data_IF_539296436701
#
_entry.id   IF_539296436701
#
_cell.length_a   1.000
_cell.length_b   1.000
_cell.length_c   1.000
_cell.angle_alpha   90.00
_cell.angle_beta   90.00
_cell.angle_gamma   90.00
#
_symmetry.space_group_name_H-M   'P 1'
#
loop_
_entity.id
_entity.type
_entity.pdbx_description
1 polymer ?
#
# COMPACT_ATOMS: atom_id res chain seq x y z
N UNK A 1 -36.23 11.14 -7.99
CA UNK A 1 -35.21 12.49 -7.70
C UNK A 1 -33.98 11.48 -6.85
N UNK A 2 -32.99 11.23 -7.14
CA UNK A 2 -31.84 10.97 -6.57
C UNK A 2 -31.12 12.18 -5.63
N UNK A 3 -31.45 11.75 -4.28
CA UNK A 3 -30.69 12.83 -2.98
C UNK A 3 -29.25 12.79 -3.69
N UNK A 4 -28.92 13.65 -3.64
CA UNK A 4 -27.23 13.86 -3.75
C UNK A 4 -26.82 13.95 -2.41
N UNK A 5 -26.27 12.56 -1.74
CA UNK A 5 -25.72 12.59 -0.35
C UNK A 5 -24.90 13.35 -0.31
N UNK A 6 -25.09 14.85 0.49
CA UNK A 6 -24.16 15.43 0.88
C UNK A 6 -23.31 14.91 1.99
N UNK A 7 -21.94 14.59 1.23
CA UNK A 7 -21.08 14.15 1.92
C UNK A 7 -20.63 15.39 3.32
N UNK A 8 -20.96 14.53 4.66
CA UNK A 8 -21.54 15.02 6.13
C UNK A 8 -20.26 14.74 6.94
N UNK A 9 -19.37 15.52 7.47
CA UNK A 9 -18.56 15.07 8.88
C UNK A 9 -19.15 15.39 10.06
N UNK A 10 -19.47 14.19 10.74
CA UNK A 10 -20.14 14.52 11.91
C UNK A 10 -19.08 14.30 13.17
N UNK A 11 -18.51 15.41 12.95
CA UNK A 11 -17.34 15.75 13.87
C UNK A 11 -17.27 16.63 15.20
N UNK A 12 -16.90 16.93 16.32
CA UNK A 12 -16.62 17.58 17.31
C UNK A 12 -16.70 18.79 16.91
N UNK A 13 -16.82 19.53 17.76
CA UNK A 13 -16.53 21.32 17.29
C UNK A 13 -15.04 21.54 17.35
N UNK A 14 -14.34 20.94 18.35
CA UNK A 14 -12.42 20.82 18.39
C UNK A 14 -12.35 20.10 17.31
N UNK A 15 -12.70 20.24 15.87
CA UNK A 15 -12.29 19.54 14.87
C UNK A 15 -12.42 20.65 13.81
N UNK A 16 -11.60 21.66 13.32
CA UNK A 16 -12.15 22.69 12.50
C UNK A 16 -12.23 22.03 10.73
N UNK A 17 -12.79 22.12 10.34
CA UNK A 17 -12.71 21.00 9.43
C UNK A 17 -12.46 21.76 7.93
N UNK A 18 -11.68 21.85 7.36
CA UNK A 18 -11.46 22.86 6.20
C UNK A 18 -11.50 22.55 4.58
N UNK A 19 -10.86 21.21 4.11
CA UNK A 19 -11.21 21.21 2.90
C UNK A 19 -11.26 19.68 3.04
N UNK A 20 -12.01 18.77 2.05
CA UNK A 20 -12.25 17.56 0.96
C UNK A 20 -10.89 17.22 0.58
N UNK A 21 -10.28 16.57 0.93
CA UNK A 21 -8.64 16.01 0.32
C UNK A 21 -8.43 14.90 -0.19
N UNK A 22 -9.49 13.99 0.11
CA UNK A 22 -9.71 12.72 -0.30
C UNK A 22 -11.49 12.21 -0.20
N UNK A 23 -12.08 11.48 -1.81
CA UNK A 23 -13.11 10.65 -1.80
C UNK A 23 -12.99 9.34 -2.54
N UNK A 24 -13.28 8.08 -2.11
CA UNK A 24 -13.48 7.07 -2.64
C UNK A 24 -14.82 5.92 -2.35
N UNK A 25 -14.29 5.18 -2.83
CA UNK A 25 -15.68 3.78 -2.11
C UNK A 25 -15.62 3.17 -0.98
N UNK A 26 -14.30 3.95 0.09
CA UNK A 26 -14.20 3.18 1.13
C UNK A 26 -14.22 4.37 2.47
N UNK A 27 -14.83 5.60 1.89
CA UNK A 27 -14.22 6.44 2.72
C UNK A 27 -14.12 7.87 2.02
N UNK A 28 -13.95 9.01 3.07
CA UNK A 28 -13.56 10.52 2.75
C UNK A 28 -13.25 11.16 3.32
N UNK A 29 -11.47 11.40 3.20
CA UNK A 29 -10.78 12.16 3.58
C UNK A 29 -10.74 13.54 3.71
N UNK A 30 -11.58 14.43 4.97
CA UNK A 30 -11.51 15.62 4.91
C UNK A 30 -9.35 16.03 5.61
N UNK A 31 -9.36 17.46 5.68
CA UNK A 31 -8.36 18.55 6.14
C UNK A 31 -9.07 19.15 7.02
N UNK A 32 -8.35 19.23 8.35
CA UNK A 32 -9.16 19.60 9.50
C UNK A 32 -7.68 20.20 10.56
N UNK A 33 -8.23 21.69 10.80
CA UNK A 33 -7.39 22.23 12.71
C UNK A 33 -7.82 21.04 13.60
N UNK A 34 -6.99 20.34 14.49
CA UNK A 34 -7.65 19.92 15.89
C UNK A 34 -6.25 20.53 16.86
N UNK A 35 -6.43 21.23 17.95
CA UNK A 35 -5.32 21.71 19.12
C UNK A 35 -4.40 22.32 18.05
N UNK A 36 -4.77 23.55 17.30
CA UNK A 36 -3.60 23.85 16.64
C UNK A 36 -2.71 23.01 15.29
N UNK A 37 -2.97 21.60 15.65
CA UNK A 37 -2.44 21.02 14.69
C UNK A 37 -3.43 20.80 12.84
N UNK A 38 -2.42 20.82 11.93
CA UNK A 38 -2.87 20.18 10.76
C UNK A 38 -3.31 18.63 10.91
N UNK A 39 -4.40 18.15 10.85
CA UNK A 39 -4.51 16.60 10.72
C UNK A 39 -5.60 16.21 9.55
N UNK A 40 -6.20 15.16 9.11
CA UNK A 40 -6.35 14.63 8.30
C UNK A 40 -7.61 13.60 8.93
N UNK A 41 -8.62 13.84 8.66
CA UNK A 41 -9.78 12.65 9.03
C UNK A 41 -10.68 12.11 8.00
N UNK A 42 -10.22 10.32 8.52
CA UNK A 42 -11.08 9.99 7.19
C UNK A 42 -12.74 9.16 8.05
N UNK A 43 -13.54 9.77 7.25
CA UNK A 43 -15.06 8.84 7.44
C UNK A 43 -14.94 7.52 6.88
N UNK A 44 -14.88 6.81 7.71
CA UNK A 44 -15.32 5.42 7.02
C UNK A 44 -16.81 4.86 7.37
N UNK A 45 -18.02 4.88 6.76
CA UNK A 45 -19.15 4.90 6.77
C UNK A 45 -19.72 3.91 6.69
N UNK A 46 -21.12 3.34 7.01
CA UNK A 46 -21.72 2.51 7.66
C UNK A 46 -20.88 1.13 7.92
N UNK A 47 -20.27 1.27 8.96
CA UNK A 47 -19.88 -0.24 9.45
C UNK A 47 -20.23 -1.40 9.75
N UNK A 48 -21.77 -1.05 10.43
CA UNK A 48 -22.74 -2.18 10.64
C UNK A 48 -23.76 -2.54 9.71
N UNK A 49 -23.14 -2.44 8.36
CA UNK A 49 -24.18 -2.55 7.06
C UNK A 49 -24.27 -4.22 7.09
N UNK A 50 -23.00 -4.73 6.45
CA UNK A 50 -22.76 -5.84 6.22
C UNK A 50 -21.65 -6.28 7.03
N UNK A 51 -21.45 -8.05 7.50
CA UNK A 51 -20.44 -8.85 7.75
C UNK A 51 -18.79 -8.42 7.24
N UNK A 52 -19.08 -8.19 6.05
CA UNK A 52 -18.04 -7.77 4.97
C UNK A 52 -17.51 -6.75 5.19
N UNK A 53 -18.35 -5.64 5.62
CA UNK A 53 -17.96 -4.17 5.87
C UNK A 53 -17.33 -3.92 7.35
N UNK A 54 -18.18 -4.77 8.24
CA UNK A 54 -17.57 -4.83 9.61
C UNK A 54 -16.22 -5.25 9.67
N UNK A 55 -15.93 -6.72 9.11
CA UNK A 55 -14.79 -7.26 9.24
C UNK A 55 -13.38 -6.28 8.47
N UNK A 56 -13.92 -5.46 7.49
CA UNK A 56 -13.16 -4.62 6.59
C UNK A 56 -12.76 -3.44 7.68
N UNK A 57 -14.01 -2.87 8.06
CA UNK A 57 -13.86 -1.45 9.62
C UNK A 57 -12.82 -2.14 10.22
N UNK A 58 -13.24 -3.29 10.93
CA UNK A 58 -12.49 -3.80 12.31
C UNK A 58 -10.69 -3.95 11.73
N UNK A 59 -10.50 -4.51 11.04
CA UNK A 59 -8.94 -4.79 10.47
C UNK A 59 -8.43 -3.79 9.90
N UNK A 60 -9.18 -2.66 9.42
CA UNK A 60 -8.62 -1.56 9.15
C UNK A 60 -8.39 -0.58 10.00
N UNK A 61 -8.85 -0.51 11.43
CA UNK A 61 -8.86 0.09 12.55
C UNK A 61 -7.94 -0.77 13.56
N UNK A 62 -7.39 -2.06 13.59
CA UNK A 62 -6.73 -3.20 14.24
C UNK A 62 -4.91 -2.57 13.61
N UNK A 63 -5.08 -2.66 11.91
CA UNK A 63 -4.20 -2.32 11.67
C UNK A 63 -2.80 -1.36 11.71
N UNK A 64 -3.60 -0.57 11.23
CA UNK A 64 -3.82 1.49 11.65
C UNK A 64 -3.36 1.52 13.40
N UNK A 65 -4.02 0.82 14.36
CA UNK A 65 -3.44 0.99 15.76
C UNK A 65 -1.96 0.14 15.88
N UNK A 66 -2.04 -1.33 15.45
CA UNK A 66 -0.75 -1.85 15.97
C UNK A 66 0.19 -1.65 14.85
N UNK A 67 0.15 -1.18 14.26
CA UNK A 67 1.25 -0.55 13.02
C UNK A 67 2.11 0.79 13.47
N UNK A 68 1.87 1.05 14.40
CA UNK A 68 1.91 2.57 14.52
C UNK A 68 3.31 2.90 15.56
N UNK A 69 4.30 1.25 15.21
CA UNK A 69 5.90 1.69 15.58
C UNK A 69 6.58 1.63 14.15
N UNK A 70 6.06 1.67 13.20
CA UNK A 70 6.18 1.53 11.70
C UNK A 70 6.60 3.16 11.64
N UNK A 71 7.50 4.21 11.56
CA UNK A 71 7.40 5.20 10.83
C UNK A 71 7.05 5.57 9.58
N UNK A 72 7.24 4.53 8.61
CA UNK A 72 6.69 4.44 7.43
C UNK A 72 5.02 4.24 7.50
N UNK A 73 4.58 4.20 8.64
CA UNK A 73 2.82 3.74 8.32
C UNK A 73 2.34 5.60 8.75
N UNK A 74 1.13 5.93 8.27
CA UNK A 74 0.54 7.03 8.29
C UNK A 74 0.45 7.14 10.22
N UNK A 75 0.77 8.09 10.41
CA UNK A 75 0.55 7.84 12.06
C UNK A 75 -1.28 8.41 12.32
N UNK A 76 -1.36 7.34 13.33
CA UNK A 76 -2.82 7.92 14.03
C UNK A 76 -2.88 8.58 15.27
N UNK A 77 -3.70 9.08 15.46
CA UNK A 77 -4.00 10.24 16.41
C UNK A 77 -5.34 9.65 17.41
N UNK A 78 -6.01 9.16 16.89
CA UNK A 78 -7.56 9.34 17.57
C UNK A 78 -8.57 7.93 16.39
N UNK A 79 -9.45 7.38 17.08
CA UNK A 79 -10.45 6.72 16.67
C UNK A 79 -11.69 7.09 17.40
N UNK A 80 -12.54 7.62 16.99
CA UNK A 80 -13.63 8.18 17.33
C UNK A 80 -15.45 7.38 16.58
N UNK A 81 -16.33 7.06 17.14
CA UNK A 81 -17.92 6.90 16.47
C UNK A 81 -18.46 8.36 16.83
N UNK A 82 -19.18 9.10 15.98
CA UNK A 82 -19.96 10.37 16.03
C UNK A 82 -20.57 10.07 17.36
N UNK A 83 -21.39 11.07 18.21
CA UNK A 83 -22.29 11.10 19.03
C UNK A 83 -23.86 11.02 18.18
N UNK A 84 -23.90 11.68 17.21
CA UNK A 84 -25.23 11.30 16.50
C UNK A 84 -25.59 10.06 16.62
N UNK A 85 -25.00 8.76 17.17
CA UNK A 85 -25.43 7.40 17.04
C UNK A 85 -25.41 6.84 15.44
N UNK A 86 -24.19 7.76 14.65
CA UNK A 86 -24.53 7.20 12.72
C UNK A 86 -23.31 6.19 13.35
N UNK A 87 -23.32 4.74 12.54
CA UNK A 87 -22.68 3.97 12.26
C UNK A 87 -21.48 4.14 11.61
N UNK A 88 -20.83 4.75 11.35
CA UNK A 88 -20.01 5.50 10.77
C UNK A 88 -18.68 5.52 11.99
N UNK A 89 -17.08 5.18 11.64
CA UNK A 89 -16.11 5.32 12.12
C UNK A 89 -15.02 6.52 11.80
N UNK A 90 -15.00 7.78 12.25
CA UNK A 90 -13.55 8.57 11.97
C UNK A 90 -12.13 7.97 12.84
N UNK A 91 -11.32 8.16 12.03
CA UNK A 91 -9.91 8.26 12.25
C UNK A 91 -8.82 9.57 11.72
N UNK A 92 -8.57 9.98 13.36
CA UNK A 92 -7.83 11.42 12.74
C UNK A 92 -6.42 11.05 12.71
N UNK A 93 -5.48 11.74 11.74
CA UNK A 93 -4.55 10.72 10.88
C UNK A 93 -3.37 12.45 11.27
N UNK A 94 -2.55 12.24 11.15
CA UNK A 94 -1.09 13.44 10.64
C UNK A 94 -1.31 13.81 9.10
N UNK A 95 -1.68 14.83 9.09
CA UNK A 95 -1.62 15.70 7.91
C UNK A 95 -0.17 15.41 7.47
N UNK A 96 -0.61 14.68 6.47
CA UNK A 96 0.81 14.88 5.07
C UNK A 96 0.36 15.37 3.63
N UNK A 97 1.29 16.85 3.48
CA UNK A 97 0.83 17.23 2.32
C UNK A 97 0.75 17.06 0.98
N UNK A 98 0.97 16.26 0.46
CA UNK A 98 1.24 15.56 -0.47
C UNK A 98 1.00 13.43 -0.77
N UNK A 99 1.03 13.34 -1.97
CA UNK A 99 0.90 12.19 -2.32
C UNK A 99 2.29 11.72 -3.17
N UNK A 100 2.83 10.47 -3.83
CA UNK A 100 3.62 10.36 -4.60
C UNK A 100 3.27 10.57 -6.34
N UNK A 101 1.65 10.08 -6.21
CA UNK A 101 1.30 10.39 -7.74
C UNK A 101 1.51 12.19 -7.95
N UNK A 102 1.29 12.68 -7.06
CA UNK A 102 1.18 14.29 -6.88
C UNK A 102 2.58 14.71 -7.36
N UNK A 103 4.02 14.34 -6.62
CA UNK A 103 5.13 14.62 -6.86
C UNK A 103 5.34 13.91 -8.32
N UNK A 104 5.30 12.72 -8.56
CA UNK A 104 5.98 12.35 -9.71
C UNK A 104 5.42 12.86 -11.30
N UNK A 105 4.15 13.60 -11.08
CA UNK A 105 3.43 14.31 -12.27
C UNK A 105 4.15 15.65 -11.88
N UNK A 106 4.48 16.49 -10.96
CA UNK A 106 5.39 17.61 -10.84
C UNK A 106 6.93 17.74 -11.14
N UNK A 107 6.80 18.45 -12.65
CA UNK A 107 8.21 18.44 -13.23
C UNK A 107 8.95 19.32 -12.65
N UNK A 108 8.43 20.29 -11.46
CA UNK A 108 9.41 21.44 -10.92
C UNK A 108 10.49 20.41 -9.73
N UNK A 109 9.94 19.28 -9.30
CA UNK A 109 10.14 18.49 -8.19
C UNK A 109 11.03 17.42 -8.63
N UNK A 110 12.79 17.65 -8.04
CA UNK A 110 13.36 16.89 -8.84
C UNK A 110 14.03 15.75 -8.01
N UNK A 111 13.47 14.60 -8.63
CA UNK A 111 13.88 13.35 -8.34
C UNK A 111 14.96 12.64 -8.90
N UNK A 112 16.01 12.95 -8.33
CA UNK A 112 17.48 12.29 -8.40
C UNK A 112 17.50 10.95 -7.80
N UNK A 113 18.67 10.33 -7.80
CA UNK A 113 18.82 8.83 -7.47
C UNK A 113 18.79 8.84 -5.90
N UNK A 114 19.00 9.64 -5.29
CA UNK A 114 19.32 9.73 -3.49
C UNK A 114 17.62 9.40 -3.46
N UNK A 115 17.11 10.60 -3.90
CA UNK A 115 16.00 10.77 -3.50
C UNK A 115 15.02 9.36 -3.72
N UNK A 116 15.09 8.82 -5.31
CA UNK A 116 14.38 7.65 -5.27
C UNK A 116 14.68 6.37 -4.85
N UNK A 117 15.76 6.64 -4.14
CA UNK A 117 16.67 5.60 -3.23
C UNK A 117 16.38 5.63 -1.86
N UNK A 118 15.97 7.02 -1.23
CA UNK A 118 15.47 7.13 0.05
C UNK A 118 13.98 6.69 0.00
N UNK A 119 13.36 7.19 -0.75
CA UNK A 119 11.73 7.13 -1.25
C UNK A 119 11.56 5.39 -1.09
N UNK A 120 12.00 4.44 -1.95
CA UNK A 120 12.12 3.13 -2.09
C UNK A 120 12.79 2.42 -1.29
N UNK A 121 13.49 2.60 0.12
CA UNK A 121 13.79 1.87 0.91
C UNK A 121 13.12 2.50 2.08
N UNK A 122 12.38 2.98 2.46
CA UNK A 122 11.01 3.29 2.75
C UNK A 122 9.90 2.72 2.89
N UNK A 123 9.66 2.34 1.09
CA UNK A 123 8.28 1.29 1.57
C UNK A 123 8.66 0.43 1.36
N UNK A 124 9.76 -0.44 1.11
CA UNK A 124 10.02 -1.64 1.23
C UNK A 124 10.39 -1.52 3.23
N UNK A 125 10.84 -0.10 4.31
CA UNK A 125 10.62 -0.92 5.29
C UNK A 125 9.49 -0.62 6.15
N UNK A 126 8.41 -0.18 5.27
CA UNK A 126 6.90 0.29 5.54
C UNK A 126 6.66 -1.65 5.30
N UNK A 127 6.98 -2.46 3.77
CA UNK A 127 6.53 -3.06 3.84
C UNK A 127 6.86 -4.96 4.78
N UNK A 128 7.76 -4.45 4.87
CA UNK A 128 8.67 -5.10 6.29
C UNK A 128 7.80 -5.54 7.31
N UNK A 129 7.43 -4.20 7.78
CA UNK A 129 6.75 -4.38 9.41
C UNK A 129 5.36 -4.68 8.87
N UNK A 130 4.73 -4.48 7.98
CA UNK A 130 2.92 -4.86 7.25
C UNK A 130 3.57 -6.62 7.60
N UNK A 131 4.47 -7.47 6.59
CA UNK A 131 4.51 -8.50 6.14
C UNK A 131 4.96 -9.40 7.73
N UNK A 132 5.79 -9.10 8.89
CA UNK A 132 6.14 -9.48 9.96
C UNK A 132 4.44 -9.60 10.55
N UNK A 133 3.96 -8.82 10.26
CA UNK A 133 2.38 -8.77 11.19
C UNK A 133 1.29 -9.52 10.36
N UNK A 134 1.83 -10.37 9.31
CA UNK A 134 0.94 -10.65 8.58
C UNK A 134 -0.03 -10.30 7.40
N UNK A 135 0.59 -8.89 7.44
CA UNK A 135 -0.68 -7.88 7.18
C UNK A 135 -0.22 -7.94 5.30
N UNK A 136 -1.11 -8.32 4.31
CA UNK A 136 -0.97 -8.45 3.06
C UNK A 136 -1.60 -6.39 2.60
N UNK A 137 -1.17 -5.59 2.33
CA UNK A 137 -1.60 -4.24 1.98
C UNK A 137 -2.61 -4.04 0.86
N UNK A 138 -2.36 -4.58 -0.13
CA UNK A 138 -3.00 -5.05 -1.27
C UNK A 138 -3.12 -4.01 -2.54
N UNK A 139 -3.01 -2.83 -1.86
CA UNK A 139 -3.32 -1.49 -2.57
C UNK A 139 -2.02 -0.69 -3.11
N UNK A 140 -1.08 -1.05 -2.68
CA UNK A 140 0.78 -0.14 -2.75
C UNK A 140 0.47 0.47 -4.12
N UNK A 141 0.29 1.79 -4.13
CA UNK A 141 -0.03 2.75 -5.09
C UNK A 141 0.83 3.92 -4.73
N UNK A 142 0.90 4.56 -5.89
CA UNK A 142 1.79 6.30 -5.54
C UNK A 142 0.20 6.86 -4.75
N UNK A 143 -1.12 7.07 -5.27
CA UNK A 143 -2.20 7.63 -4.20
C UNK A 143 -2.08 7.03 -2.84
N UNK A 144 -1.38 6.38 -2.61
CA UNK A 144 -1.60 5.43 -0.98
C UNK A 144 -0.38 5.88 -0.29
N UNK A 145 0.67 6.88 -0.83
CA UNK A 145 1.58 6.72 -0.53
C UNK A 145 1.96 8.41 0.29
N UNK A 146 1.69 8.72 1.29
CA UNK A 146 1.88 10.40 1.35
C UNK A 146 3.34 10.42 1.42
N UNK A 147 3.65 11.91 1.27
CA UNK A 147 5.09 11.96 1.38
C UNK A 147 5.25 13.46 2.12
N UNK A 148 6.18 14.15 2.92
CA UNK A 148 6.63 15.40 3.25
C UNK A 148 7.61 15.89 2.35
N UNK A 149 7.89 16.64 2.77
CA UNK A 149 8.56 17.77 2.29
C UNK A 149 10.24 17.11 1.94
N UNK A 150 10.76 16.63 3.59
CA UNK A 150 11.88 15.96 3.36
C UNK A 150 12.00 14.51 2.98
N UNK A 151 11.46 14.43 1.59
CA UNK A 151 10.80 13.27 1.31
C UNK A 151 10.55 11.70 1.98
N UNK A 152 10.41 12.15 3.23
CA UNK A 152 9.94 11.09 3.80
C UNK A 152 8.95 10.37 3.64
N UNK A 153 8.00 9.12 3.27
CA UNK A 153 6.94 8.59 3.38
C UNK A 153 6.49 7.86 4.06
N UNK A 154 5.49 7.58 4.06
CA UNK A 154 4.11 7.04 4.62
C UNK A 154 2.78 6.29 4.06
N UNK A 155 2.67 5.22 4.19
CA UNK A 155 2.04 4.22 3.73
C UNK A 155 0.70 4.32 4.51
N UNK A 156 -0.49 4.58 3.98
CA UNK A 156 -1.95 4.41 4.18
C UNK A 156 -2.85 3.82 3.59
N UNK A 157 -4.03 3.65 4.05
CA UNK A 157 -5.03 3.51 3.56
C UNK A 157 -5.24 1.58 3.41
N UNK A 158 -5.48 1.38 4.52
CA UNK A 158 -5.47 -0.37 4.68
C UNK A 158 -6.81 -0.83 4.26
N UNK A 159 -7.70 -0.15 3.99
CA UNK A 159 -9.19 -0.84 3.87
C UNK A 159 -9.28 -2.20 3.05
N UNK A 160 -8.45 -2.19 2.13
CA UNK A 160 -8.54 -3.21 1.16
C UNK A 160 -7.42 -4.51 1.70
N UNK A 161 -6.61 -4.08 2.89
CA UNK A 161 -5.63 -5.13 3.51
C UNK A 161 -6.52 -6.05 4.17
N UNK A 162 -5.65 -7.52 3.90
CA UNK A 162 -5.81 -8.69 4.90
C UNK A 162 -4.61 -9.51 5.29
N UNK A 163 -5.29 -10.51 6.28
CA UNK A 163 -4.16 -11.16 6.87
C UNK A 163 -4.37 -12.18 5.86
N UNK A 164 -2.51 -12.59 5.84
CA UNK A 164 -2.46 -13.98 5.17
C UNK A 164 -3.37 -14.50 5.82
N UNK A 165 -4.14 -15.22 5.59
CA UNK A 165 -4.39 -16.24 6.29
C UNK A 165 -4.58 -17.86 5.15
N UNK A 166 -3.99 -19.04 5.51
CA UNK A 166 -3.68 -19.97 4.43
C UNK A 166 -4.96 -20.54 4.20
N UNK A 167 -6.07 -20.73 4.55
CA UNK A 167 -7.26 -21.30 4.34
C UNK A 167 -8.02 -20.02 4.35
N UNK A 168 -8.05 -18.79 4.27
CA UNK A 168 -8.66 -17.44 3.60
C UNK A 168 -8.28 -17.43 1.94
N UNK A 169 -9.63 -17.47 0.89
CA UNK A 169 -9.43 -17.42 -0.16
C UNK A 169 -9.47 -15.56 -0.37
N UNK A 170 -8.13 -15.26 -0.72
CA UNK A 170 -8.31 -13.56 -1.28
C UNK A 170 -9.04 -13.75 -1.88
N UNK A 171 -9.67 -12.63 -2.39
CA UNK A 171 -10.64 -12.07 -3.04
C UNK A 171 -9.64 -11.14 -4.41
N UNK A 172 -10.32 -11.55 -5.85
CA UNK A 172 -8.86 -10.98 -6.72
C UNK A 172 -9.86 -9.63 -7.27
N UNK A 173 -9.58 -8.75 -7.81
CA UNK A 173 -9.51 -7.94 -8.78
C UNK A 173 -9.82 -6.48 -7.89
N UNK A 174 -9.42 -6.62 -6.08
CA UNK A 174 -9.44 -5.50 -5.30
C UNK A 174 -7.99 -4.41 -5.30
N UNK A 175 -7.58 -3.97 -5.98
CA UNK A 175 -6.27 -3.19 -6.62
C UNK A 175 -5.98 -2.71 -7.57
N UNK A 176 -5.40 -0.78 -7.55
CA UNK A 176 -5.27 -0.63 -8.56
C UNK A 176 -4.85 -1.12 -9.70
N UNK A 177 -5.37 -0.92 -10.98
CA UNK A 177 -4.85 -1.80 -12.18
C UNK A 177 -3.28 -1.50 -12.04
N UNK A 178 -2.58 -0.65 -12.46
CA UNK A 178 -1.66 0.02 -12.79
C UNK A 178 -0.51 -1.09 -12.11
N UNK A 179 -1.04 -1.78 -10.80
CA UNK A 179 -0.20 -1.93 -9.67
C UNK A 179 -0.19 -3.21 -9.63
N UNK A 180 -1.01 -3.77 -10.27
CA UNK A 180 -1.56 -5.42 -10.08
C UNK A 180 -0.03 -6.24 -10.51
N UNK A 181 -0.01 -7.04 -9.31
CA UNK A 181 1.07 -8.09 -9.72
C UNK A 181 0.35 -9.12 -10.96
N UNK A 182 1.40 -10.19 -11.57
CA UNK A 182 1.00 -10.87 -12.58
C UNK A 182 -0.09 -11.86 -12.14
N UNK A 183 0.29 -12.49 -10.45
CA UNK A 183 -0.40 -13.85 -10.42
C UNK A 183 -1.73 -13.07 -9.34
N UNK A 184 -2.19 -11.98 -9.43
CA UNK A 184 -3.54 -11.15 -8.62
C UNK A 184 -4.29 -11.13 -10.27
N UNK A 185 -3.92 -10.50 -11.55
CA UNK A 185 -4.03 -10.37 -13.15
C UNK A 185 -4.70 -11.70 -13.17
N UNK A 186 -3.76 -12.84 -13.29
CA UNK A 186 -4.11 -14.67 -13.59
C UNK A 186 -4.86 -15.13 -12.55
N UNK A 187 -5.21 -14.67 -11.65
CA UNK A 187 -6.17 -15.06 -10.73
C UNK A 187 -5.77 -16.51 -10.16
N UNK A 188 -4.14 -16.50 -9.81
CA UNK A 188 -3.49 -17.43 -8.83
C UNK A 188 -3.02 -16.47 -7.58
N UNK A 189 -3.12 -17.50 -6.84
CA UNK A 189 -2.58 -17.63 -4.99
C UNK A 189 -1.40 -16.36 -5.15
N UNK A 190 -1.78 -15.34 -4.69
CA UNK A 190 -0.79 -14.22 -4.44
C UNK A 190 -0.60 -14.27 -2.94
N UNK A 191 0.52 -13.71 -2.16
CA UNK A 191 1.12 -13.33 -0.94
C UNK A 191 1.82 -11.96 -0.94
N UNK A 192 2.94 -11.80 -0.16
CA UNK A 192 3.66 -10.66 0.15
C UNK A 192 4.74 -10.12 -0.87
N UNK A 193 4.83 -11.13 -2.32
CA UNK A 193 5.39 -10.90 -3.38
C UNK A 193 4.76 -9.84 -4.20
N UNK A 194 3.39 -9.73 -4.01
CA UNK A 194 2.13 -9.02 -4.89
C UNK A 194 2.10 -7.26 -4.43
N UNK A 195 2.75 -7.50 -2.79
CA UNK A 195 3.25 -5.84 -2.63
C UNK A 195 4.71 -5.89 -2.89
N UNK A 196 5.32 -6.35 -3.19
CA UNK A 196 7.14 -6.21 -3.56
C UNK A 196 6.63 -5.63 -4.70
N UNK A 197 6.32 -6.37 -5.62
CA UNK A 197 5.96 -6.11 -7.26
C UNK A 197 5.29 -4.60 -6.83
N UNK A 198 4.35 -4.10 -6.76
CA UNK A 198 3.55 -2.82 -6.47
C UNK A 198 5.03 -1.66 -5.98
N UNK A 199 6.13 -2.26 -5.49
CA UNK A 199 6.75 -1.45 -5.05
C UNK A 199 7.83 -1.12 -6.26
N UNK A 200 8.07 -2.27 -6.84
CA UNK A 200 8.96 -2.97 -8.26
C UNK A 200 8.11 -1.47 -8.85
N UNK A 201 7.21 -1.67 -9.14
CA UNK A 201 6.31 -0.44 -10.08
C UNK A 201 6.59 0.74 -10.29
N UNK A 202 6.33 1.20 -8.41
CA UNK A 202 6.65 2.69 -8.32
C UNK A 202 8.34 2.98 -8.32
N UNK A 203 9.15 2.23 -7.89
CA UNK A 203 10.46 2.19 -8.37
C UNK A 203 10.97 2.42 -9.68
N UNK A 204 10.31 1.73 -10.73
CA UNK A 204 9.99 2.22 -11.98
C UNK A 204 9.30 3.66 -12.83
N UNK A 205 8.17 4.16 -11.81
CA UNK A 205 7.67 5.35 -12.01
C UNK A 205 8.27 6.67 -11.78
N UNK A 206 9.27 6.13 -10.36
CA UNK A 206 10.07 7.28 -9.94
C UNK A 206 11.35 7.54 -11.16
N UNK A 207 12.05 7.02 -11.30
CA UNK A 207 12.97 6.53 -12.48
C UNK A 207 12.55 7.66 -13.59
N UNK A 208 11.45 7.17 -14.39
CA UNK A 208 10.93 7.24 -15.16
C UNK A 208 9.51 8.34 -15.79
N UNK A 209 9.90 8.88 -14.18
CA UNK A 209 8.03 9.99 -14.21
C UNK A 209 7.03 9.74 -14.82
N UNK A 210 6.71 8.78 -15.23
CA UNK A 210 5.61 8.22 -15.98
C UNK A 210 4.66 6.66 -15.13
N UNK A 211 3.60 6.50 -15.71
CA UNK A 211 3.53 5.29 -15.28
C UNK A 211 3.66 3.87 -15.99
N UNK A 212 4.51 2.65 -15.56
CA UNK A 212 5.54 1.71 -15.87
C UNK A 212 4.10 1.22 -16.86
N UNK A 213 2.89 0.50 -16.53
CA UNK A 213 1.75 0.03 -16.69
C UNK A 213 0.66 0.57 -16.59
N UNK A 214 0.40 1.63 -17.47
CA UNK A 214 -0.69 1.98 -17.59
C UNK A 214 -1.83 1.25 -18.52
N UNK A 215 -1.89 0.08 -17.74
CA UNK A 215 -3.53 -0.59 -18.41
C UNK A 215 -4.40 -0.10 -18.65
N UNK A 216 -5.37 -0.20 -19.71
CA UNK A 216 -6.69 0.15 -19.99
C UNK A 216 -7.98 -0.24 -18.68
N UNK A 217 -8.33 0.48 -18.18
CA UNK A 217 -9.14 0.53 -17.19
C UNK A 217 -10.85 -0.89 -17.52
N UNK A 218 -10.52 -2.06 -16.26
CA UNK A 218 -11.31 -2.89 -16.25
C UNK A 218 -10.53 -3.96 -17.79
N UNK A 219 -9.59 -3.63 -18.19
CA UNK A 219 -9.04 -4.73 -19.15
C UNK A 219 -7.93 -5.51 -18.44
N UNK A 220 -7.47 -6.08 -18.00
CA UNK A 220 -6.66 -7.53 -17.41
C UNK A 220 -5.57 -7.67 -18.58
N UNK A 221 -6.39 -8.03 -19.35
CA UNK A 221 -5.65 -9.25 -20.43
C UNK A 221 -4.71 -8.00 -21.17
N UNK A 222 -4.77 -6.36 -21.14
CA UNK A 222 -4.01 -5.16 -21.54
C UNK A 222 -3.02 -5.02 -20.78
N UNK A 223 -3.40 -5.15 -19.46
CA UNK A 223 -2.14 -5.11 -18.80
C UNK A 223 -1.07 -6.04 -18.47
N UNK A 224 -2.02 -7.21 -18.75
CA UNK A 224 -0.60 -8.42 -18.71
C UNK A 224 -0.23 -8.24 -20.20
N UNK A 225 -0.04 -7.62 -20.99
CA UNK A 225 0.25 -7.54 -22.41
C UNK A 225 1.18 -6.72 -22.03
N UNK A 226 0.96 -5.53 -21.31
CA UNK A 226 1.99 -4.22 -20.96
C UNK A 226 3.13 -5.12 -20.19
N UNK A 227 3.29 -5.69 -19.32
CA UNK A 227 3.65 -6.81 -18.03
C UNK A 227 4.49 -7.74 -19.49
N UNK A 228 4.05 -8.62 -20.42
CA UNK A 228 4.79 -9.42 -21.37
C UNK A 228 6.14 -8.53 -22.00
N UNK A 229 5.26 -7.28 -22.82
CA UNK A 229 6.12 -6.61 -23.42
C UNK A 229 7.38 -5.84 -22.66
N UNK A 230 7.43 -5.49 -21.13
CA UNK A 230 7.99 -4.93 -20.94
C UNK A 230 8.90 -5.64 -19.58
N UNK A 231 8.50 -6.82 -18.91
CA UNK A 231 9.30 -8.03 -18.21
C UNK A 231 9.48 -8.90 -18.94
N UNK A 232 8.35 -9.06 -19.71
CA UNK A 232 9.14 -10.85 -20.65
C UNK A 232 8.16 -11.71 -20.48
N UNK A 233 7.96 -12.40 -21.52
CA UNK A 233 7.12 -13.48 -21.38
C UNK A 233 7.73 -14.92 -20.19
N UNK A 234 6.96 -15.18 -19.09
CA UNK A 234 7.76 -16.44 -18.57
C UNK A 234 7.45 -17.56 -19.21
N UNK A 235 8.44 -19.12 -18.96
CA UNK A 235 8.41 -19.82 -19.71
C UNK A 235 6.94 -20.48 -19.11
N UNK A 236 6.07 -21.82 -20.61
CA UNK A 236 5.13 -22.25 -20.03
C UNK A 236 4.70 -23.14 -19.22
N UNK A 237 5.95 -23.60 -18.49
CA UNK A 237 5.55 -24.41 -17.12
C UNK A 237 5.20 -24.18 -16.07
N UNK A 238 5.52 -22.55 -15.75
CA UNK A 238 5.71 -21.80 -15.09
C UNK A 238 3.79 -22.24 -14.35
N UNK A 239 3.22 -22.52 -15.58
CA UNK A 239 0.98 -23.00 -15.22
C UNK A 239 1.06 -24.41 -15.18
N UNK A 240 2.24 -24.98 -14.60
CA UNK A 240 2.22 -26.51 -13.97
C UNK A 240 1.14 -26.32 -12.97
N UNK A 241 0.89 -27.50 -12.31
CA UNK A 241 0.26 -27.98 -10.94
C UNK A 241 0.57 -27.60 -9.86
N UNK A 242 2.04 -27.78 -9.86
CA UNK A 242 3.20 -27.48 -8.72
C UNK A 242 3.76 -26.27 -8.81
N UNK A 243 3.50 -25.49 -9.29
CA UNK A 243 4.22 -24.41 -9.58
C UNK A 243 3.08 -22.72 -9.33
N UNK A 244 3.95 -21.78 -9.62
CA UNK A 244 3.19 -20.44 -8.55
C UNK A 244 1.63 -19.92 -9.50
N UNK A 245 1.68 -20.54 -10.50
CA UNK A 245 0.19 -20.54 -11.20
C UNK A 245 -0.52 -21.59 -11.54
N UNK A 246 0.03 -22.59 -10.90
CA UNK A 246 -1.23 -23.92 -11.04
C UNK A 246 -2.21 -23.61 -10.94
N UNK A 247 -2.58 -23.03 -10.17
CA UNK A 247 -3.88 -22.71 -9.49
C UNK A 247 -4.62 -21.10 -10.55
N UNK A 248 -3.88 -20.89 -11.15
CA UNK A 248 -4.40 -19.70 -12.15
C UNK A 248 -5.98 -20.09 -12.85
N UNK A 249 -7.23 -18.99 -12.67
CA UNK A 249 -7.59 -18.98 -13.54
C UNK A 249 -7.66 -19.76 -15.28
N UNK A 250 -8.62 -20.52 -15.41
CA UNK A 250 -8.92 -21.06 -16.88
C UNK A 250 -8.77 -20.35 -17.72
N UNK A 251 -9.59 -19.21 -17.87
CA UNK A 251 -9.59 -18.22 -18.46
C UNK A 251 -8.69 -17.39 -19.00
N UNK A 252 -8.06 -16.93 -17.71
CA UNK A 252 -6.78 -16.11 -17.86
C UNK A 252 -5.24 -17.39 -18.67
N UNK A 253 -5.36 -18.62 -17.71
CA UNK A 253 -4.08 -19.24 -18.15
C UNK A 253 -3.92 -19.85 -19.66
N UNK A 254 -5.56 -19.89 -19.97
CA UNK A 254 -4.90 -20.45 -21.83
C UNK A 254 -4.87 -18.96 -22.34
N UNK A 255 -5.59 -17.70 -21.62
CA UNK A 255 -5.23 -16.67 -22.28
C UNK A 255 -3.86 -15.76 -22.47
N UNK A 256 -3.09 -16.49 -20.99
CA UNK A 256 -1.33 -16.41 -21.39
C UNK A 256 -0.56 -17.26 -22.20
N UNK A 257 -1.13 -18.88 -22.35
CA UNK A 257 -0.24 -19.79 -22.60
C UNK A 257 -0.40 -19.33 -24.16
N UNK A 258 -1.48 -19.21 -24.83
CA UNK A 258 -1.75 -18.75 -26.34
C UNK A 258 -1.14 -17.23 -26.72
N UNK A 259 -0.96 -16.22 -25.84
CA UNK A 259 0.20 -15.29 -26.23
C UNK A 259 1.50 -15.80 -25.73
N UNK A 260 2.16 -16.04 -25.00
CA UNK A 260 3.38 -17.54 -24.94
C UNK A 260 3.49 -18.12 -25.98
N UNK A 261 2.99 -18.72 -26.45
CA UNK A 261 2.91 -19.84 -27.52
C UNK A 261 3.22 -18.33 -29.34
N UNK A 262 2.04 -17.48 -29.20
CA UNK A 262 2.11 -17.01 -30.51
C UNK A 262 2.95 -15.46 -30.73
N UNK A 263 3.64 -14.90 -29.22
CA UNK A 263 4.22 -14.17 -29.25
C UNK A 263 4.98 -13.51 -28.16
N UNK A 264 6.10 -15.07 -27.74
CA UNK A 264 7.19 -14.61 -26.71
C UNK A 264 7.55 -13.33 -27.27
N UNK A 265 7.85 -12.84 -25.77
CA UNK A 265 8.73 -11.48 -25.15
C UNK A 265 9.87 -11.71 -24.85
N UNK A 266 11.10 -11.17 -25.55
CA UNK A 266 11.77 -10.88 -24.52
C UNK A 266 12.01 -9.58 -23.62
N UNK A 267 12.43 -9.85 -22.31
CA UNK A 267 12.70 -8.52 -21.13
C UNK A 267 13.45 -7.72 -22.10
N UNK A 268 12.32 -5.90 -21.61
CA UNK A 268 13.13 -4.90 -21.97
C UNK A 268 13.38 -4.12 -21.08
N UNK A 269 12.69 -4.00 -19.89
CA UNK A 269 12.84 -3.27 -18.43
C UNK A 269 13.94 -2.86 -18.49
N UNK A 270 15.56 -4.04 -18.94
CA UNK A 270 16.57 -3.16 -18.09
C UNK A 270 16.76 -1.62 -19.41
N UNK A 271 16.45 -1.87 -20.68
CA UNK A 271 16.96 -1.20 -21.61
C UNK A 271 16.09 0.47 -21.46
N UNK A 272 14.70 0.17 -21.00
CA UNK A 272 13.76 1.35 -20.36
C UNK A 272 14.42 1.94 -19.29
N UNK A 273 14.37 0.95 -18.36
CA UNK A 273 15.22 2.23 -17.11
C UNK A 273 16.47 2.25 -17.28
N UNK A 274 17.38 1.87 -17.63
CA UNK A 274 18.76 2.08 -18.37
C UNK A 274 18.74 3.87 -18.80
N UNK A 275 18.01 4.22 -19.30
CA UNK A 275 17.54 5.64 -20.08
C UNK A 275 16.51 5.84 -19.12
N UNK A 276 16.61 5.84 -17.81
CA UNK A 276 15.61 7.20 -16.96
C UNK A 276 16.40 8.19 -16.47
N UNK A 277 16.12 9.39 -16.67
CA UNK A 277 16.36 10.74 -15.87
C UNK A 277 17.35 10.96 -14.98
N UNK A 278 16.49 9.90 -13.90
CA UNK A 278 16.72 10.06 -12.51
C UNK A 278 18.18 9.41 -12.66
N UNK A 279 18.95 9.04 -13.14
CA UNK A 279 20.04 8.13 -13.45
C UNK A 279 21.23 8.86 -14.10
N UNK A 280 21.27 10.50 -14.33
CA UNK A 280 21.45 11.16 -15.32
C UNK A 280 22.93 10.99 -14.98
N UNK A 281 23.82 10.78 -13.82
CA UNK A 281 25.46 10.59 -13.46
C UNK A 281 25.75 9.35 -13.82
N UNK A 282 25.07 8.39 -14.42
CA UNK A 282 25.90 6.97 -14.62
C UNK A 282 26.15 7.39 -15.97
N UNK A 283 26.92 7.55 -16.36
CA UNK A 283 28.11 7.65 -17.60
C UNK A 283 28.44 6.01 -18.17
N UNK A 284 27.79 5.63 -18.92
CA UNK A 284 28.16 4.11 -19.58
C UNK A 284 28.72 3.06 -19.16
N UNK A 285 28.45 1.94 -18.52
CA UNK A 285 28.81 0.75 -17.75
C UNK A 285 28.30 -0.22 -18.57
N UNK A 286 28.99 -1.37 -18.91
CA UNK A 286 28.02 -2.43 -18.65
C UNK A 286 27.60 -3.25 -18.14
N UNK A 287 27.66 -2.91 -17.29
CA UNK A 287 26.53 -3.12 -15.86
C UNK A 287 25.19 -2.12 -15.43
N UNK A 288 24.35 -2.61 -15.59
CA UNK A 288 22.97 -1.98 -15.36
C UNK A 288 22.89 -0.97 -13.99
N UNK A 289 22.44 -0.08 -13.74
CA UNK A 289 22.78 1.11 -12.41
C UNK A 289 22.58 -0.40 -11.58
N UNK A 290 22.38 0.18 -10.41
CA UNK A 290 21.93 -0.78 -9.07
C UNK A 290 20.56 -0.51 -9.18
N UNK A 291 20.53 0.65 -9.10
CA UNK A 291 18.89 1.04 -9.09
C UNK A 291 17.92 -0.24 -10.10
N UNK A 292 18.73 -0.48 -11.24
CA UNK A 292 17.79 -0.86 -12.02
C UNK A 292 17.80 -2.51 -12.03
N UNK A 293 19.06 -3.00 -11.70
CA UNK A 293 19.01 -4.30 -10.75
C UNK A 293 18.14 -4.55 -9.93
N UNK A 294 17.80 -3.90 -8.67
CA UNK A 294 16.64 -3.91 -7.94
C UNK A 294 15.21 -4.12 -8.97
N UNK A 295 14.69 -2.97 -9.73
CA UNK A 295 13.91 -2.91 -10.19
C UNK A 295 13.36 -4.53 -10.88
N UNK A 296 14.71 -4.68 -11.37
CA UNK A 296 14.31 -6.14 -12.40
C UNK A 296 14.61 -7.45 -11.05
N UNK A 297 14.69 -7.26 -10.00
CA UNK A 297 14.19 -8.25 -8.59
C UNK A 297 12.97 -8.27 -8.54
N UNK A 298 12.47 -6.86 -8.24
CA UNK A 298 10.96 -6.76 -7.81
C UNK A 298 10.28 -7.15 -8.45
N UNK A 299 10.63 -6.69 -10.08
CA UNK A 299 9.83 -6.88 -11.14
C UNK A 299 9.59 -8.43 -11.46
N UNK A 300 10.11 -9.78 -10.86
CA UNK A 300 10.26 -10.88 -11.71
C UNK A 300 8.79 -11.55 -11.83
N UNK A 301 8.35 -11.57 -13.21
CA UNK A 301 7.47 -12.40 -13.48
C UNK A 301 6.72 -13.23 -12.60
N UNK A 302 7.65 -14.37 -11.84
CA UNK A 302 7.32 -15.71 -11.08
C UNK A 302 7.66 -14.59 -9.90
N UNK A 303 6.40 -14.89 -8.94
CA UNK A 303 5.94 -14.53 -7.50
C UNK A 303 7.03 -14.75 -6.84
N UNK A 304 7.65 -16.45 -6.86
CA UNK A 304 8.25 -17.11 -5.94
C UNK A 304 10.22 -16.71 -6.00
N UNK A 305 10.06 -16.12 -7.27
CA UNK A 305 11.68 -14.91 -7.87
C UNK A 305 11.59 -13.45 -7.13
N UNK A 306 11.11 -13.34 -6.84
CA UNK A 306 10.71 -11.51 -6.21
C UNK A 306 11.75 -12.20 -4.69
N UNK A 307 12.32 -10.94 -4.63
CA UNK A 307 12.74 -11.02 -2.97
C UNK A 307 12.00 -10.86 -1.81
N UNK A 308 11.75 -10.93 -0.62
CA UNK A 308 10.99 -10.34 0.20
C UNK A 308 11.49 -8.66 0.48
N UNK A 309 10.91 -7.93 1.32
CA UNK A 309 10.83 -6.73 1.54
C UNK A 309 12.49 -6.76 2.58
N UNK A 310 12.99 -7.21 3.66
CA UNK A 310 13.84 -7.64 4.19
C UNK A 310 14.91 -8.20 3.41
N UNK A 311 14.98 -8.93 1.98
CA UNK A 311 16.04 -9.27 1.52
C UNK A 311 16.37 -8.10 0.20
N UNK A 312 14.97 -7.52 -0.22
CA UNK A 312 15.28 -6.54 -1.06
C UNK A 312 16.20 -4.84 -0.03
N UNK A 313 15.59 -4.72 1.26
CA UNK A 313 16.32 -4.00 1.81
C UNK A 313 18.57 -4.05 1.52
N UNK A 314 18.73 -5.57 1.36
CA UNK A 314 20.20 -5.77 1.78
C UNK A 314 20.70 -5.53 0.28
N UNK A 315 19.75 -5.14 -0.48
CA UNK A 315 20.86 -4.58 -1.82
C UNK A 315 21.34 -3.65 -2.10
N UNK A 316 22.36 -3.85 -2.71
CA UNK A 316 23.81 -2.63 -2.80
C UNK A 316 23.54 -1.25 -2.79
N UNK A 317 22.17 -1.22 -3.63
CA UNK A 317 22.03 0.50 -3.93
C UNK A 317 22.03 0.95 -3.18
N UNK A 318 21.24 0.55 -1.42
CA UNK A 318 21.14 0.89 -0.14
C UNK A 318 22.11 0.97 0.80
N UNK A 319 23.20 0.82 0.42
CA UNK A 319 24.59 0.96 0.90
C UNK A 319 24.27 2.90 1.26
N UNK A 320 24.21 3.80 0.86
CA UNK A 320 24.31 4.99 1.46
C UNK A 320 23.07 5.19 2.23
N UNK A 321 22.11 4.52 2.85
CA UNK A 321 20.96 4.38 3.51
C UNK A 321 21.25 3.42 4.28
N UNK A 322 22.39 2.66 4.72
CA UNK A 322 22.33 1.49 5.32
C UNK A 322 22.17 1.73 6.78
N UNK A 323 22.57 2.58 7.51
CA UNK A 323 22.68 3.17 9.24
C UNK A 323 21.25 3.50 8.82
N UNK A 324 20.88 3.83 8.79
CA UNK A 324 19.12 4.21 8.56
C UNK A 324 18.19 3.39 8.06
N UNK A 325 18.75 2.33 8.00
CA UNK A 325 17.97 0.50 7.17
C UNK A 325 18.18 0.22 8.52
N UNK A 326 18.98 -0.32 8.92
CA UNK A 326 19.77 -1.01 9.94
C UNK A 326 18.79 -0.41 11.30
N UNK A 327 18.80 0.51 11.54
CA UNK A 327 18.29 1.46 12.72
C UNK A 327 16.62 0.83 12.90
N UNK A 328 15.86 1.28 11.52
CA UNK A 328 14.87 1.07 11.79
C UNK A 328 14.28 -0.25 11.43
N UNK A 329 15.07 -1.19 11.07
CA UNK A 329 14.83 -2.76 11.21
C UNK A 329 15.39 -3.09 12.43
N UNK A 330 15.91 -2.63 13.34
CA UNK A 330 16.28 -2.70 14.65
C UNK A 330 15.40 -2.55 15.81
N UNK A 331 14.78 -1.57 15.47
CA UNK A 331 13.73 -0.94 15.98
C UNK A 331 12.31 -1.73 15.76
N UNK A 332 12.04 -2.58 14.40
CA UNK A 332 10.79 -3.19 14.17
C UNK A 332 11.48 -4.59 14.68
N UNK A 333 12.67 -5.23 14.62
CA UNK A 333 12.59 -6.31 15.66
C UNK A 333 12.31 -6.76 17.03
N UNK A 334 12.32 -5.44 17.68
CA UNK A 334 12.42 -5.39 19.06
C UNK A 334 10.73 -5.50 19.24
N UNK A 335 9.72 -5.23 18.67
CA UNK A 335 8.68 -4.83 18.96
C UNK A 335 7.85 -6.49 18.70
N UNK A 336 7.07 -6.23 19.53
CA UNK A 336 6.07 -7.76 19.63
C UNK A 336 5.31 -7.87 18.28
N UNK A 337 5.23 -8.55 17.83
CA UNK A 337 4.47 -9.18 16.80
C UNK A 337 2.75 -9.25 17.12
N UNK A 338 2.04 -8.04 17.17
CA UNK A 338 0.54 -8.08 17.47
C UNK A 338 -0.43 -9.01 17.29
N UNK A 339 -1.48 -9.43 17.84
CA UNK A 339 -2.63 -10.31 17.94
C UNK A 339 -3.87 -9.58 17.52
N UNK A 340 -4.03 -10.23 16.15
CA UNK A 340 -4.91 -9.39 15.51
C UNK A 340 -6.18 -10.33 15.90
N UNK A 341 -7.33 -9.73 15.98
CA UNK A 341 -9.15 -10.40 16.18
C UNK A 341 -9.17 -11.60 14.74
N UNK A 342 -9.45 -12.64 15.26
CA UNK A 342 -9.68 -13.86 14.29
C UNK A 342 -11.16 -13.53 14.09
N UNK A 343 -11.63 -13.06 12.92
CA UNK A 343 -12.85 -12.60 12.46
C UNK A 343 -13.46 -13.49 11.96
N UNK A 344 -12.99 -14.73 11.13
CA UNK A 344 -13.94 -16.14 10.41
C UNK A 344 -15.40 -16.18 11.17
N UNK A 345 -15.67 -16.76 12.33
CA UNK A 345 -16.61 -17.48 12.54
C UNK A 345 -17.71 -16.05 13.51
N UNK A 346 -17.51 -14.81 13.57
CA UNK A 346 -18.21 -13.94 14.08
C UNK A 346 -19.26 -13.18 13.38
N UNK A 347 -20.12 -13.27 13.64
CA UNK A 347 -21.52 -12.92 13.31
C UNK A 347 -21.52 -11.57 13.34
N UNK A 348 -22.40 -10.60 12.34
CA UNK A 348 -21.97 -8.92 12.50
C UNK A 348 -22.51 -8.71 13.45
N UNK A 349 -23.45 -8.79 14.62
CA UNK A 349 -23.75 -8.39 16.40
C UNK A 349 -22.03 -8.21 17.11
N UNK A 350 -20.92 -9.47 16.59
CA UNK A 350 -20.52 -9.81 17.45
C UNK A 350 -19.26 -8.89 16.61
N UNK A 351 -18.98 -8.86 15.27
CA UNK A 351 -18.15 -8.02 14.71
C UNK A 351 -18.65 -6.07 15.47
N UNK A 352 -19.66 -5.76 15.08
CA UNK A 352 -20.62 -4.58 15.67
C UNK A 352 -19.88 -4.05 16.91
N UNK A 353 -20.12 -5.19 18.05
CA UNK A 353 -19.70 -5.49 19.21
C UNK A 353 -18.63 -4.56 19.47
N UNK A 354 -17.02 -5.57 18.74
CA UNK A 354 -15.58 -5.39 19.04
C UNK A 354 -15.68 -3.75 18.31
N UNK A 355 -16.73 -3.69 17.33
CA UNK A 355 -16.02 -2.24 16.72
C UNK A 355 -16.27 -1.10 17.78
N UNK A 356 -17.14 -1.14 18.22
CA UNK A 356 -17.54 -0.04 19.37
C UNK A 356 -17.00 -0.37 20.69
N UNK A 357 -16.34 -1.57 21.02
CA UNK A 357 -15.35 -1.52 21.99
C UNK A 357 -13.66 -0.94 21.96
N UNK A 358 -13.24 -0.77 20.57
CA UNK A 358 -12.00 -0.67 20.37
C UNK A 358 -12.26 0.88 19.77
N UNK A 359 -13.72 1.18 19.16
CA UNK A 359 -13.76 2.65 19.05
C UNK A 359 -14.75 3.69 20.08
N UNK A 360 -14.49 4.29 21.12
CA UNK A 360 -15.21 4.68 21.81
C UNK A 360 -16.29 5.94 20.86
N UNK A 361 -17.36 6.39 22.13
CA UNK A 361 -17.58 7.41 21.46
C UNK A 361 -17.46 8.87 21.85
N UNK A 362 -17.01 9.98 20.88
CA UNK A 362 -16.20 10.89 21.05
C UNK A 362 -16.64 11.49 22.42
N UNK A 363 -15.49 11.91 23.59
CA UNK A 363 -15.75 12.79 24.97
C UNK A 363 -14.46 13.70 24.48
N UNK A 364 -14.68 14.59 25.26
CA UNK A 364 -13.45 15.09 25.38
C UNK A 364 -12.31 14.89 26.46
N UNK A 365 -12.72 13.72 27.27
CA UNK A 365 -12.05 13.30 27.76
C UNK A 365 -10.83 12.42 26.81
N UNK A 366 -11.26 11.98 25.73
CA UNK A 366 -10.04 11.25 24.24
C UNK A 366 -8.73 12.50 24.13
N UNK A 367 -9.15 13.50 24.41
CA UNK A 367 -8.38 14.82 24.11
C UNK A 367 -7.09 14.99 25.30
N UNK A 368 -7.25 14.62 26.67
CA UNK A 368 -6.38 14.60 27.72
C UNK A 368 -5.15 13.41 27.70
N UNK A 369 -5.73 11.92 27.08
CA UNK A 369 -4.67 11.13 27.34
C UNK A 369 -3.56 11.49 26.68
N UNK A 370 -3.25 12.08 25.62
CA UNK A 370 -2.55 12.52 24.41
C UNK A 370 -1.12 13.19 25.41
N UNK A 371 -1.24 14.20 26.38
CA UNK A 371 -0.49 15.12 26.91
C UNK A 371 0.21 13.95 28.20
N UNK A 372 -0.13 13.10 28.55
CA UNK A 372 0.31 12.23 29.66
C UNK A 372 1.35 11.48 28.89
N UNK A 373 1.05 11.06 27.52
CA UNK A 373 2.17 10.18 27.15
C UNK A 373 3.71 10.58 26.78
N UNK A 374 3.23 11.92 26.06
CA UNK A 374 3.98 13.27 25.31
C UNK A 374 5.28 13.56 26.73
N UNK A 375 4.55 13.48 28.01
CA UNK A 375 5.13 13.83 29.55
C UNK A 375 6.29 13.42 29.74
N UNK A 376 6.15 11.57 29.59
CA UNK A 376 6.92 10.43 30.08
C UNK A 376 8.25 10.19 29.28
N UNK A 377 8.30 10.84 27.99
CA UNK A 377 9.29 10.60 27.26
C UNK A 377 10.33 12.00 26.68
N UNK A 378 10.58 12.57 27.44
CA UNK A 378 11.58 13.60 28.21
C UNK A 378 12.73 13.42 28.70
#
# INVERSE_FOLDING_TARGET
MQESNTLIFDVPDAFQVESIIGQGAYGAVCKALFCDDQIAVKKIPHYSRTEDAARRVLREIEILQNLQFCEQVVGCRLFFRPKSEEKDVYVAMDYIPSDLSSVIKNGAITLDESVVRYITCQLLLALRALHRCNVLHRDVSTRNILIHYNSQVFLCDFGLSRFLDPDEQLSFGVVTQWYRAPEIILDAAYSYASDVWSVGVILGELLLRRHLFPGKTNDSANQLQLIFHLVGTPSKDIFDADRSFGRASQNAKNYALAYIEHRPCPSTLVNLLSTAPALHHSTIAAVPPQAVQLAQQLLRFDPAKRPSADVALRHPWFDPCRAFIDEVVQHQDVEEIPVFTQTQNMNLEELVKRIEEVVPVFSEDLLVEDDSAAANSA
#
